data_IF_914614435385
#
_entry.id   IF_914614435385
#
_cell.length_a   1.000
_cell.length_b   1.000
_cell.length_c   1.000
_cell.angle_alpha   90.00
_cell.angle_beta   90.00
_cell.angle_gamma   90.00
#
_symmetry.space_group_name_H-M   'P 1'
#
loop_
_entity.id
_entity.type
_entity.pdbx_description
1 polymer ?
#
# COMPACT_ATOMS: atom_id res chain seq x y z
N UNK A 1 0.63 14.41 18.50
CA UNK A 1 1.27 14.60 16.94
C UNK A 1 1.45 13.33 16.80
N UNK A 2 0.83 13.04 15.57
CA UNK A 2 1.24 11.41 15.06
C UNK A 2 3.03 10.77 14.82
N UNK A 3 3.19 9.86 15.74
CA UNK A 3 4.45 9.12 15.84
C UNK A 3 5.23 9.27 14.35
N UNK A 4 3.98 9.27 12.86
CA UNK A 4 4.69 9.40 11.77
C UNK A 4 5.11 11.29 11.14
N UNK A 5 4.44 11.86 12.22
CA UNK A 5 4.92 13.51 12.13
C UNK A 5 6.58 13.57 13.28
N UNK A 6 6.02 12.90 14.03
CA UNK A 6 7.17 12.99 14.99
C UNK A 6 8.68 12.50 14.35
N UNK A 7 8.83 11.36 14.04
CA UNK A 7 9.77 11.00 12.79
C UNK A 7 9.83 11.89 11.39
N UNK A 8 9.66 13.25 11.51
CA UNK A 8 9.09 13.88 10.29
C UNK A 8 8.91 13.50 9.15
N UNK A 9 8.46 12.21 9.31
CA UNK A 9 7.92 11.73 7.61
C UNK A 9 7.31 12.45 6.69
N UNK A 10 8.07 12.79 5.41
CA UNK A 10 7.40 13.47 4.32
C UNK A 10 5.85 13.13 3.55
N UNK A 11 5.40 14.46 3.90
CA UNK A 11 3.88 14.72 3.25
C UNK A 11 4.48 14.75 1.86
N UNK A 12 3.67 13.50 0.93
CA UNK A 12 3.61 13.56 -0.06
C UNK A 12 2.48 12.91 -1.23
N UNK A 13 1.92 13.39 -1.97
CA UNK A 13 0.47 12.92 -2.68
C UNK A 13 0.58 13.48 -4.27
N UNK A 14 1.24 12.46 -5.39
CA UNK A 14 1.36 12.38 -6.49
C UNK A 14 0.24 13.30 -7.22
N UNK A 15 -0.86 12.85 -6.69
CA UNK A 15 -2.19 13.39 -7.49
C UNK A 15 -3.05 14.43 -6.73
N UNK A 16 -1.94 15.22 -5.63
CA UNK A 16 -2.51 16.65 -4.71
C UNK A 16 -2.99 15.58 -3.44
N UNK A 17 -2.85 16.58 -2.67
CA UNK A 17 -3.17 16.15 -1.18
C UNK A 17 -5.31 15.96 -1.02
N UNK A 18 -5.91 14.91 -0.52
CA UNK A 18 -7.39 15.12 -0.70
C UNK A 18 -7.96 15.49 0.42
N UNK A 19 -7.32 16.70 1.01
CA UNK A 19 -7.99 17.27 2.09
C UNK A 19 -8.16 16.66 3.28
N UNK A 20 -9.29 16.72 4.22
CA UNK A 20 -10.00 16.28 5.74
C UNK A 20 -10.69 15.12 4.97
N UNK A 21 -10.71 13.83 5.18
CA UNK A 21 -11.26 12.43 5.06
C UNK A 21 -12.51 12.32 6.11
N UNK A 22 -13.34 11.44 5.78
CA UNK A 22 -14.52 10.93 6.79
C UNK A 22 -14.01 9.49 7.02
N UNK A 23 -13.22 9.13 8.06
CA UNK A 23 -13.19 7.86 8.84
C UNK A 23 -14.13 7.48 8.93
N UNK A 24 -15.33 7.68 9.77
CA UNK A 24 -16.09 6.65 9.85
C UNK A 24 -17.30 6.36 8.57
N UNK A 25 -17.23 6.87 8.08
CA UNK A 25 -17.64 7.26 6.79
C UNK A 25 -17.05 6.55 5.59
N UNK A 26 -15.45 5.46 5.55
CA UNK A 26 -14.71 5.89 4.75
C UNK A 26 -15.51 4.03 4.43
N UNK A 27 -14.92 3.27 3.06
CA UNK A 27 -15.69 2.94 2.78
C UNK A 27 -14.60 2.13 1.19
N UNK A 28 -14.42 0.70 1.18
CA UNK A 28 -13.79 0.05 0.38
C UNK A 28 -14.81 -0.69 -0.55
N UNK A 29 -14.38 -0.72 -1.98
CA UNK A 29 -15.28 -1.27 -2.64
C UNK A 29 -14.18 -2.28 -3.13
N UNK A 30 -14.41 -3.69 -3.16
CA UNK A 30 -13.57 -5.44 -3.51
C UNK A 30 -14.70 -5.75 -4.63
N UNK A 31 -13.58 -5.76 -5.71
CA UNK A 31 -14.54 -6.22 -7.25
C UNK A 31 -13.54 -6.82 -8.03
N UNK A 32 -14.02 -7.15 -9.10
CA UNK A 32 -13.52 -8.46 -9.99
C UNK A 32 -13.08 -9.73 -10.04
N UNK A 33 -12.38 -10.51 -9.99
CA UNK A 33 -12.51 -11.89 -9.72
C UNK A 33 -12.80 -12.57 -8.39
N UNK A 34 -13.88 -12.58 -8.15
CA UNK A 34 -14.38 -13.01 -7.07
C UNK A 34 -15.74 -13.61 -7.00
N UNK A 35 -16.32 -14.63 -6.49
CA UNK A 35 -17.90 -14.86 -6.18
C UNK A 35 -18.94 -13.75 -5.35
N UNK A 36 -18.25 -13.33 -4.69
CA UNK A 36 -19.04 -12.39 -3.44
C UNK A 36 -18.31 -10.96 -3.71
N UNK A 37 -18.57 -9.95 -4.59
CA UNK A 37 -17.96 -8.35 -4.51
C UNK A 37 -18.91 -7.80 -3.60
N UNK A 38 -18.02 -7.08 -2.60
CA UNK A 38 -18.17 -6.10 -1.59
C UNK A 38 -17.84 -4.90 -1.29
N UNK A 39 -18.62 -4.79 -0.47
CA UNK A 39 -18.37 -3.04 0.05
C UNK A 39 -17.80 -3.33 1.50
N UNK A 40 -16.33 -2.92 1.93
CA UNK A 40 -16.18 -3.20 3.07
C UNK A 40 -16.19 -1.73 3.93
N UNK A 41 -16.97 -1.40 5.39
CA UNK A 41 -16.73 -0.38 5.85
C UNK A 41 -15.63 -0.09 6.28
N UNK A 42 -15.67 1.14 7.29
CA UNK A 42 -14.60 0.87 8.55
C UNK A 42 -15.30 -0.04 9.35
N UNK A 43 -15.81 0.11 10.07
CA UNK A 43 -16.77 -0.80 10.86
C UNK A 43 -16.30 -2.21 10.89
N UNK A 44 -16.73 -2.70 8.81
CA UNK A 44 -16.26 -4.22 8.69
C UNK A 44 -14.59 -4.15 8.80
N UNK A 45 -13.86 -3.16 8.67
CA UNK A 45 -12.77 -3.39 8.73
C UNK A 45 -11.69 -4.03 9.81
N UNK A 46 -12.76 -3.01 10.78
CA UNK A 46 -12.01 -2.79 12.21
C UNK A 46 -12.27 -4.52 13.16
N UNK A 47 -13.85 -4.67 12.31
CA UNK A 47 -13.90 -5.75 12.81
C UNK A 47 -13.39 -7.41 12.56
N UNK A 48 -12.60 -7.32 11.35
CA UNK A 48 -12.01 -8.37 10.85
C UNK A 48 -10.51 -8.68 11.64
N UNK A 49 -9.84 -9.65 11.85
CA UNK A 49 -8.65 -9.87 12.25
C UNK A 49 -7.32 -9.33 12.10
N UNK A 50 -6.84 -8.35 13.36
CA UNK A 50 -6.10 -7.46 12.94
C UNK A 50 -4.94 -7.77 13.18
N UNK A 51 -3.89 -7.87 11.76
CA UNK A 51 -2.44 -8.21 11.93
C UNK A 51 -1.66 -6.63 11.83
N UNK A 52 -0.47 -6.98 13.00
CA UNK A 52 0.14 -5.78 12.97
C UNK A 52 1.73 -6.28 12.82
N UNK A 53 2.53 -5.43 11.86
CA UNK A 53 3.54 -5.98 11.53
C UNK A 53 4.50 -5.01 11.27
N UNK A 54 5.82 -5.05 12.14
CA UNK A 54 6.92 -4.32 12.37
C UNK A 54 7.59 -4.21 10.79
N UNK A 55 7.94 -2.94 9.72
CA UNK A 55 8.45 -3.37 8.85
C UNK A 55 8.64 -1.82 8.11
N UNK A 56 9.65 -1.61 7.03
CA UNK A 56 9.98 -0.56 6.86
C UNK A 56 8.89 -0.12 5.37
N UNK A 57 8.51 0.89 5.20
CA UNK A 57 8.04 1.57 4.25
C UNK A 57 9.36 2.48 3.17
N UNK A 58 9.27 1.36 1.90
CA UNK A 58 10.81 2.45 1.30
C UNK A 58 10.71 3.27 0.65
N UNK A 59 10.32 4.48 0.36
CA UNK A 59 10.34 5.33 -0.91
C UNK A 59 11.18 5.22 -2.10
N UNK A 60 11.19 5.50 -3.28
CA UNK A 60 11.95 6.12 -4.13
C UNK A 60 12.44 7.03 -3.95
N UNK A 61 11.69 8.07 -3.34
CA UNK A 61 12.46 9.94 -3.52
C UNK A 61 12.99 9.87 -1.55
N UNK A 62 13.88 8.76 -1.52
CA UNK A 62 15.06 9.22 -0.73
C UNK A 62 14.43 9.59 1.19
N UNK A 63 13.24 8.73 1.80
CA UNK A 63 12.61 8.09 2.65
C UNK A 63 12.77 7.05 3.09
N UNK A 64 12.67 6.37 4.18
CA UNK A 64 12.64 5.13 4.65
C UNK A 64 11.97 5.33 6.17
N UNK A 65 10.81 5.24 6.26
CA UNK A 65 9.93 4.64 7.73
C UNK A 65 9.60 3.07 8.19
N UNK A 66 9.99 2.92 9.33
CA UNK A 66 10.07 2.10 9.41
C UNK A 66 9.08 2.10 11.65
N UNK A 67 8.20 1.33 11.31
CA UNK A 67 7.17 1.05 12.70
C UNK A 67 6.36 -0.30 12.39
N UNK A 68 5.38 -0.36 13.28
CA UNK A 68 4.44 -1.16 13.53
C UNK A 68 3.01 -0.25 12.88
N UNK A 69 2.90 -1.31 11.53
CA UNK A 69 1.76 -1.21 10.71
C UNK A 69 0.56 -2.24 11.38
N UNK A 70 -0.65 -1.93 11.67
CA UNK A 70 -1.75 -2.12 12.17
C UNK A 70 -2.71 -2.05 11.08
N UNK A 71 -3.62 -3.47 10.37
CA UNK A 71 -4.19 -3.35 9.62
C UNK A 71 -4.85 -4.99 9.48
N UNK A 72 -5.59 -5.15 8.41
CA UNK A 72 -6.18 -6.25 7.57
C UNK A 72 -5.49 -7.02 7.04
N UNK A 73 -5.08 -8.27 6.71
CA UNK A 73 -4.50 -8.73 5.33
C UNK A 73 -5.02 -8.36 4.38
N UNK A 74 -4.29 -8.32 2.96
CA UNK A 74 -5.22 -8.67 1.75
C UNK A 74 -5.39 -10.24 1.63
N UNK A 75 -4.80 -10.80 1.96
CA UNK A 75 -5.58 -12.42 1.79
C UNK A 75 -6.84 -12.65 2.81
N UNK A 76 -6.88 -12.13 3.79
CA UNK A 76 -8.43 -12.08 4.66
C UNK A 76 -9.26 -11.29 3.79
N UNK A 77 -9.06 -10.28 3.22
CA UNK A 77 -10.30 -9.77 1.91
C UNK A 77 -10.57 -10.38 1.00
N UNK A 78 -9.91 -10.70 0.33
CA UNK A 78 -9.23 -11.80 -0.51
C UNK A 78 -10.45 -13.03 -0.59
N UNK A 79 -10.50 -13.52 1.12
CA UNK A 79 -11.04 -14.98 1.53
C UNK A 79 -12.15 -14.29 1.52
N UNK A 80 -12.88 -13.13 1.78
CA UNK A 80 -13.83 -12.81 2.66
C UNK A 80 -14.90 -12.25 1.55
N UNK A 81 -14.31 -11.88 0.08
CA UNK A 81 -14.88 -11.66 -1.06
C UNK A 81 -14.67 -13.68 -1.87
N UNK A 82 -14.64 -14.11 -1.33
CA UNK A 82 -14.41 -15.57 -2.22
C UNK A 82 -13.51 -15.14 -3.59
N UNK A 83 -12.59 -14.95 -3.49
CA UNK A 83 -11.51 -14.77 -4.69
C UNK A 83 -11.22 -15.57 -5.68
N UNK A 84 -11.46 -15.53 -6.90
CA UNK A 84 -11.51 -16.63 -7.60
C UNK A 84 -9.30 -17.32 -8.08
N UNK A 85 -9.61 -18.61 -7.88
CA UNK A 85 -8.37 -19.10 -7.93
C UNK A 85 -7.17 -18.02 -9.58
N UNK A 86 -8.09 -18.13 -10.47
CA UNK A 86 -7.33 -17.20 -11.47
C UNK A 86 -6.62 -15.80 -10.92
N UNK A 87 -7.11 -15.58 -10.26
CA UNK A 87 -6.70 -14.14 -9.53
C UNK A 87 -4.68 -14.42 -9.72
N UNK A 88 -4.13 -12.65 -10.59
CA UNK A 88 -2.90 -12.99 -10.88
C UNK A 88 -2.55 -11.75 -10.03
N UNK A 89 -3.19 -11.04 -10.44
CA UNK A 89 -2.86 -9.42 -9.73
C UNK A 89 -4.59 -8.65 -8.68
N UNK A 90 -3.95 -8.08 -7.99
CA UNK A 90 -4.67 -7.27 -6.82
C UNK A 90 -4.15 -5.28 -7.08
N UNK A 91 -5.67 -4.98 -7.59
CA UNK A 91 -4.72 -3.61 -8.19
C UNK A 91 -5.84 -2.83 -7.26
N UNK A 92 -4.63 -1.49 -6.57
CA UNK A 92 -5.59 -0.50 -5.63
C UNK A 92 -5.81 0.75 -6.09
N UNK A 93 -6.95 1.29 -6.08
CA UNK A 93 -7.37 3.04 -6.41
C UNK A 93 -7.51 3.70 -5.22
N UNK A 94 -6.42 5.22 -5.21
CA UNK A 94 -6.78 6.02 -4.38
C UNK A 94 -7.92 6.60 -4.40
N UNK A 95 -7.89 7.59 -3.13
CA UNK A 95 -9.73 8.64 -2.93
C UNK A 95 -9.79 9.24 -4.71
N UNK A 96 -8.97 9.81 -4.92
CA UNK A 96 -9.21 10.97 -5.88
C UNK A 96 -9.00 10.09 -7.40
N UNK A 97 -8.98 9.09 -7.66
CA UNK A 97 -9.35 7.76 -8.74
C UNK A 97 -8.18 8.26 -10.10
N UNK A 98 -7.10 9.13 -9.27
CA UNK A 98 -6.16 9.19 -10.61
C UNK A 98 -4.52 8.43 -10.20
N UNK A 99 -4.68 8.12 -8.53
CA UNK A 99 -3.54 7.38 -8.58
C UNK A 99 -4.01 5.63 -7.94
N UNK A 100 -3.50 4.84 -8.99
CA UNK A 100 -3.21 3.46 -9.00
C UNK A 100 -2.54 2.68 -8.75
N UNK A 101 -2.41 1.41 -8.42
CA UNK A 101 -1.41 0.52 -8.78
C UNK A 101 -1.35 -0.70 -8.97
N UNK A 102 -0.68 -1.85 -9.28
CA UNK A 102 -1.02 -3.32 -9.36
C UNK A 102 0.09 -3.97 -8.62
N UNK A 103 -0.10 -4.77 -7.80
CA UNK A 103 0.80 -6.25 -7.45
C UNK A 103 0.44 -7.56 -7.56
N UNK A 104 1.31 -8.15 -7.99
CA UNK A 104 1.43 -9.80 -8.19
C UNK A 104 0.62 -10.55 -6.67
N UNK A 105 -0.40 -11.35 -7.14
CA UNK A 105 -1.08 -11.78 -6.29
C UNK A 105 -0.33 -12.24 -5.22
N UNK A 106 0.82 -13.32 -5.54
CA UNK A 106 1.74 -13.82 -4.67
C UNK A 106 2.13 -12.82 -3.43
N UNK A 107 2.73 -11.68 -4.08
CA UNK A 107 2.94 -10.77 -2.84
C UNK A 107 1.79 -9.96 -1.81
N UNK A 108 0.38 -10.03 -2.95
CA UNK A 108 -0.59 -9.87 -1.52
C UNK A 108 -1.26 -10.04 -0.77
N UNK A 109 -0.59 -11.69 -0.68
CA UNK A 109 -0.98 -12.65 -0.10
C UNK A 109 0.00 -13.30 1.12
N UNK A 110 1.12 -12.42 0.86
CA UNK A 110 2.07 -12.36 2.09
C UNK A 110 1.73 -11.81 3.43
N UNK A 111 2.27 -12.29 4.25
CA UNK A 111 1.85 -12.34 5.70
C UNK A 111 2.22 -10.26 5.93
N UNK A 112 3.17 -9.73 5.82
CA UNK A 112 3.06 -8.36 5.89
C UNK A 112 2.11 -7.58 4.83
N UNK A 113 1.40 -7.79 3.96
CA UNK A 113 0.76 -7.31 2.64
C UNK A 113 -0.52 -6.67 3.40
N UNK A 114 -0.53 -5.56 3.65
CA UNK A 114 -2.31 -4.92 4.52
C UNK A 114 -2.69 -3.96 4.01
N UNK A 115 -3.94 -3.92 4.07
CA UNK A 115 -4.80 -2.76 4.23
C UNK A 115 -4.64 -1.95 5.24
N UNK A 116 -3.62 -1.17 5.48
CA UNK A 116 -3.61 -0.62 7.42
C UNK A 116 -4.13 0.69 7.41
N UNK A 117 -4.08 0.75 8.61
CA UNK A 117 -5.13 1.64 8.98
C UNK A 117 -4.49 2.47 10.30
N UNK A 118 -3.60 1.88 10.86
CA UNK A 118 -2.49 2.15 11.97
C UNK A 118 -1.23 2.34 11.87
N UNK A 119 -0.40 3.24 12.42
CA UNK A 119 0.68 2.83 12.25
C UNK A 119 1.27 3.58 14.04
N UNK A 120 1.88 2.40 14.43
CA UNK A 120 2.19 2.52 15.80
C UNK A 120 1.17 2.38 16.79
N UNK A 121 0.21 1.88 16.79
CA UNK A 121 -0.88 2.10 17.38
C UNK A 121 -1.93 3.23 17.56
N UNK A 122 -1.94 4.14 16.28
CA UNK A 122 -2.35 5.34 16.26
C UNK A 122 -3.04 5.48 15.17
N UNK A 123 -4.38 5.48 14.79
CA UNK A 123 -4.74 5.67 13.43
C UNK A 123 -4.18 6.31 12.41
N UNK A 124 -4.07 6.36 11.00
CA UNK A 124 -3.54 6.96 9.71
C UNK A 124 -4.20 8.34 9.82
N UNK A 125 -3.76 8.85 9.45
CA UNK A 125 -4.00 10.46 9.22
C UNK A 125 -4.19 10.75 7.87
N UNK A 126 -4.80 11.46 7.12
CA UNK A 126 -4.61 11.54 5.95
C UNK A 126 -2.92 11.82 5.29
N UNK A 127 -2.48 12.63 5.66
CA UNK A 127 -0.81 13.04 5.23
C UNK A 127 -0.30 11.81 4.76
N UNK A 128 -0.91 10.91 5.42
CA UNK A 128 -0.07 9.05 5.41
C UNK A 128 -0.73 8.36 4.49
N UNK A 129 -1.63 8.73 4.14
CA UNK A 129 -2.57 7.49 3.36
C UNK A 129 -3.85 6.79 3.97
N UNK A 130 -4.03 7.91 5.39
CA UNK A 130 -5.15 7.44 6.18
C UNK A 130 -6.45 7.37 5.15
N UNK A 131 -7.73 7.19 5.70
CA UNK A 131 -8.33 6.29 6.58
C UNK A 131 -7.61 4.74 6.70
N UNK A 132 -7.51 4.55 5.45
CA UNK A 132 -6.67 2.67 4.80
C UNK A 132 -5.89 3.43 4.05
N UNK A 133 -4.83 2.30 4.07
CA UNK A 133 -3.60 2.69 2.69
C UNK A 133 -3.58 1.08 2.75
N UNK A 134 -2.97 0.54 1.38
CA UNK A 134 -2.34 -0.97 0.65
C UNK A 134 -0.69 -0.61 1.39
N UNK A 135 -0.21 -1.42 2.11
CA UNK A 135 0.67 -1.30 2.82
C UNK A 135 1.52 -2.52 2.34
N UNK A 136 2.65 -2.58 1.43
CA UNK A 136 3.56 -3.55 0.89
C UNK A 136 4.90 -3.38 0.89
N UNK A 137 5.55 -3.82 2.16
CA UNK A 137 6.86 -3.73 2.47
C UNK A 137 7.30 -4.26 1.78
N UNK A 138 7.52 -5.23 0.84
CA UNK A 138 8.11 -5.75 -0.17
C UNK A 138 8.55 -5.39 -1.45
N UNK A 139 7.94 -4.24 -1.49
CA UNK A 139 7.92 -3.50 -2.87
C UNK A 139 8.47 -2.00 -2.53
N UNK A 140 8.87 -1.11 -3.62
CA UNK A 140 8.83 0.16 -3.77
C UNK A 140 7.88 1.24 -2.80
N UNK A 141 8.02 1.87 -2.40
CA UNK A 141 6.36 2.72 -2.03
C UNK A 141 5.60 2.95 -2.71
N UNK A 142 5.53 3.35 -3.88
CA UNK A 142 4.85 3.30 -4.61
C UNK A 142 3.93 2.19 -4.92
N UNK A 143 3.82 1.32 -4.62
CA UNK A 143 3.26 0.02 -4.94
C UNK A 143 2.10 0.28 -3.47
N UNK A 144 2.41 0.84 -2.50
CA UNK A 144 1.62 1.27 -1.49
C UNK A 144 0.73 2.30 -1.58
N UNK A 145 -0.33 2.09 -2.38
CA UNK A 145 -1.22 3.02 -2.56
C UNK A 145 -2.08 3.82 -1.34
N UNK A 146 -2.17 4.91 -1.41
CA UNK A 146 -2.58 5.87 0.02
C UNK A 146 -4.31 5.77 -0.08
N UNK A 147 -5.18 6.04 1.28
CA UNK A 147 -6.67 6.16 1.02
C UNK A 147 -7.53 5.30 0.20
N UNK A 148 -7.00 4.05 0.23
CA UNK A 148 -7.69 3.52 -0.81
C UNK A 148 -9.15 3.73 -0.56
N UNK A 149 -9.53 3.31 -2.05
CA UNK A 149 -11.23 3.26 -1.90
C UNK A 149 -11.67 2.04 -2.79
N UNK A 150 -11.11 1.79 -3.46
CA UNK A 150 -11.27 0.33 -4.09
C UNK A 150 -10.17 -0.78 -4.73
N UNK A 151 -10.62 -1.89 -4.22
CA UNK A 151 -9.56 -3.11 -4.98
C UNK A 151 -10.00 -3.81 -5.50
N UNK A 152 -9.59 -4.10 -6.98
CA UNK A 152 -9.72 -4.98 -8.10
C UNK A 152 -8.96 -6.34 -7.92
N UNK A 153 -9.30 -7.29 -8.20
CA UNK A 153 -8.96 -8.77 -8.29
C UNK A 153 -8.65 -9.22 -9.68
N UNK A 154 -7.70 -9.36 -10.24
CA UNK A 154 -7.35 -9.76 -11.96
C UNK A 154 -6.68 -10.65 -12.33
N UNK A 155 -6.48 -10.93 -13.79
CA UNK A 155 -5.91 -11.95 -14.06
C UNK A 155 -4.85 -11.41 -14.99
N UNK A 156 -4.84 -10.26 -15.06
CA UNK A 156 -3.49 -9.59 -15.67
C UNK A 156 -3.07 -8.20 -15.26
N UNK A 157 -2.19 -7.79 -15.69
CA UNK A 157 -1.26 -6.93 -14.91
C UNK A 157 -2.15 -5.92 -15.55
N UNK A 158 -2.02 -4.37 -14.93
CA UNK A 158 -2.43 -3.02 -15.09
C UNK A 158 -1.28 -2.24 -14.64
N UNK A 159 -0.42 -1.38 -15.54
CA UNK A 159 0.70 -0.54 -15.02
C UNK A 159 -0.29 0.62 -14.31
N UNK A 160 0.05 1.20 -12.98
CA UNK A 160 -0.79 2.25 -12.73
C UNK A 160 0.12 3.44 -12.80
N UNK A 161 -0.46 4.27 -11.79
CA UNK A 161 0.30 5.93 -12.09
C UNK A 161 1.83 6.34 -12.39
N UNK A 162 2.91 5.79 -11.53
CA UNK A 162 4.00 5.15 -11.71
C UNK A 162 4.63 5.09 -12.72
N UNK A 163 4.08 3.84 -12.68
CA UNK A 163 5.07 2.83 -13.50
C UNK A 163 4.32 3.44 -15.48
N UNK A 164 3.75 3.92 -15.22
CA UNK A 164 3.26 4.79 -16.80
C UNK A 164 4.13 6.05 -16.76
N UNK A 165 5.00 6.88 -16.06
CA UNK A 165 6.00 7.39 -15.43
C UNK A 165 7.39 6.95 -15.68
N UNK A 166 7.73 5.66 -16.04
CA UNK A 166 9.00 5.85 -16.05
C UNK A 166 9.57 4.69 -15.16
N UNK A 167 8.29 4.76 -13.27
CA UNK A 167 9.27 3.30 -12.84
C UNK A 167 8.90 1.91 -12.96
N UNK A 168 9.07 1.03 -12.77
CA UNK A 168 8.84 -0.44 -13.01
C UNK A 168 7.73 -1.16 -12.40
N UNK A 169 7.50 -2.10 -13.41
CA UNK A 169 6.35 -2.65 -12.95
C UNK A 169 6.17 -3.68 -11.65
N UNK A 170 7.63 -4.76 -11.95
CA UNK A 170 8.09 -5.54 -10.53
C UNK A 170 8.29 -4.63 -9.67
N UNK A 171 8.59 -3.34 -8.97
CA UNK A 171 8.95 -2.04 -8.07
C UNK A 171 9.56 -3.22 -6.82
N UNK A 172 10.73 -4.35 -7.62
CA UNK A 172 11.59 -4.75 -6.28
C UNK A 172 12.67 -3.85 -5.80
N UNK A 173 12.70 -3.85 -4.72
CA UNK A 173 14.09 -3.24 -4.09
C UNK A 173 15.16 -4.36 -4.42
N UNK A 174 16.65 -3.84 -4.38
CA UNK A 174 17.39 -4.17 -4.42
C UNK A 174 18.89 -3.62 -4.07
N UNK A 175 19.58 -4.15 -3.01
CA UNK A 175 20.58 -3.38 -2.74
C UNK A 175 21.61 -2.61 -3.48
N UNK A 176 21.98 -1.67 -3.42
CA UNK A 176 23.16 -0.67 -4.46
C UNK A 176 22.44 0.73 -4.50
N UNK A 177 23.21 1.56 -5.51
CA UNK A 177 22.37 2.39 -5.83
C UNK A 177 21.06 2.56 -6.74
N UNK A 178 20.25 3.51 -6.61
CA UNK A 178 19.17 3.76 -7.39
C UNK A 178 18.88 4.91 -7.99
N UNK A 179 18.44 5.36 -8.92
CA UNK A 179 17.92 6.51 -9.41
C UNK A 179 16.59 7.01 -9.30
N UNK A 180 16.49 8.07 -8.70
CA UNK A 180 14.84 8.14 -8.92
C UNK A 180 14.65 9.44 -10.78
N UNK A 181 13.70 8.81 -11.62
CA UNK A 181 13.79 9.35 -12.34
C UNK A 181 12.80 10.32 -12.35
N UNK A 182 11.87 10.46 -11.89
CA UNK A 182 11.02 11.53 -11.60
C UNK A 182 11.05 12.71 -10.40
N UNK A 183 12.24 12.28 -9.79
CA UNK A 183 12.88 13.35 -8.99
C UNK A 183 14.22 13.66 -9.86
N UNK A 184 14.49 14.82 -10.62
CA UNK A 184 15.88 15.25 -10.84
C UNK A 184 17.23 13.81 -11.27
N UNK A 185 16.65 13.01 -11.26
CA UNK A 185 17.56 11.96 -11.58
C UNK A 185 18.52 11.42 -10.12
N UNK A 186 17.85 12.15 -8.97
CA UNK A 186 18.48 11.93 -7.97
C UNK A 186 18.72 10.30 -7.14
N UNK A 187 20.17 10.47 -6.74
CA UNK A 187 20.43 8.94 -6.32
C UNK A 187 20.00 8.87 -4.75
N UNK A 188 19.59 7.69 -4.83
CA UNK A 188 19.91 7.22 -3.32
C UNK A 188 20.27 5.63 -3.06
N UNK A 189 21.36 5.20 -1.96
CA UNK A 189 21.60 4.15 -1.75
C UNK A 189 20.63 3.38 -0.91
N UNK A 190 20.37 1.88 -1.43
CA UNK A 190 19.40 1.00 -0.44
C UNK A 190 20.68 0.27 0.23
N UNK A 191 21.08 -0.18 1.76
CA UNK A 191 21.80 -1.08 2.06
C UNK A 191 20.77 -2.46 2.17
N UNK A 192 22.20 -3.61 2.28
CA UNK A 192 21.91 -5.04 2.31
C UNK A 192 20.75 -5.36 3.56
N UNK A 193 21.19 -4.20 4.59
CA UNK A 193 20.08 -4.89 5.55
C UNK A 193 18.50 -4.06 5.20
N UNK A 194 18.17 -2.99 4.40
CA UNK A 194 17.31 -2.63 4.44
C UNK A 194 16.93 -3.55 3.24
N UNK A 195 17.49 -4.20 1.92
CA UNK A 195 16.59 -5.13 1.11
C UNK A 195 16.48 -5.93 1.84
N UNK A 196 17.41 -7.01 2.77
CA UNK A 196 16.96 -8.29 3.30
C UNK A 196 15.87 -8.12 3.80
N UNK A 197 15.71 -6.94 4.74
CA UNK A 197 14.18 -6.95 5.64
C UNK A 197 12.82 -6.76 4.60
N UNK A 198 13.13 -6.76 3.42
CA UNK A 198 11.94 -6.75 2.63
C UNK A 198 11.69 -7.86 2.05
N UNK A 199 12.91 -8.96 2.14
CA UNK A 199 12.39 -10.34 1.95
C UNK A 199 11.88 -10.93 2.82
N UNK A 200 11.76 -10.87 4.08
CA UNK A 200 11.65 -11.28 5.24
C UNK A 200 9.94 -11.76 5.27
N UNK A 201 9.39 -12.82 5.62
CA UNK A 201 7.57 -13.01 6.06
C UNK A 201 7.57 -12.86 7.42
#
# INVERSE_FOLDING_TARGET
MSRLKELRTPVFWAEGHPGALDREGWEIEVTGLCDEPRTFTWADLRAMPKTVVDARLTSVTRFTVRGRWGGVRILDIMNAVKAHPSVAFVRFWSTKRIYDTSIPVETAIRKRTLLAYEFDGEYLEEDYGGPVRAFVPYLWGYKSAKSVIRVILMDHYVSGYWEKRGYTDEAHLEAGLVRDMNDGGRIRRISEEEWKECLDD
#
